data_IF_051005475133
#
_entry.id   IF_051005475133
#
_cell.length_a   1.000
_cell.length_b   1.000
_cell.length_c   1.000
_cell.angle_alpha   90.00
_cell.angle_beta   90.00
_cell.angle_gamma   90.00
#
_symmetry.space_group_name_H-M   'P 1'
#
loop_
_entity.id
_entity.type
_entity.pdbx_description
1 polymer ?
#
# COMPACT_ATOMS: atom_id res chain seq x y z
N UNK A 1 5.45 6.41 9.14
CA UNK A 1 4.43 6.15 8.10
C UNK A 1 3.51 5.89 8.06
N UNK A 2 1.94 6.43 8.79
CA UNK A 2 1.05 5.56 9.62
C UNK A 2 0.13 4.66 8.26
N UNK A 3 0.05 3.00 9.20
CA UNK A 3 -0.74 2.56 7.89
C UNK A 3 -1.97 2.19 8.76
N UNK A 4 -3.49 2.32 8.33
CA UNK A 4 -4.20 2.14 8.80
C UNK A 4 -5.24 0.59 8.59
N UNK A 5 -4.19 -0.12 7.99
CA UNK A 5 -4.82 -1.81 7.81
C UNK A 5 -3.80 -2.33 8.94
N UNK A 6 -3.04 -1.94 9.21
CA UNK A 6 -2.18 -2.57 10.28
C UNK A 6 -2.84 -2.25 11.66
N UNK A 7 -3.35 -3.44 12.58
CA UNK A 7 -3.12 -3.11 13.78
C UNK A 7 -2.48 -2.70 14.57
N UNK A 8 -3.03 -1.65 15.61
CA UNK A 8 -2.57 -0.65 16.53
C UNK A 8 -2.11 -1.53 17.75
N UNK A 9 -0.79 -1.69 17.93
CA UNK A 9 -0.63 -2.29 19.22
C UNK A 9 -0.97 -1.00 20.65
N UNK A 10 -1.82 -0.90 21.03
CA UNK A 10 -2.11 -0.29 22.21
C UNK A 10 -3.75 -0.67 22.03
N UNK A 11 -4.56 -0.91 23.63
CA UNK A 11 -5.49 -0.69 23.91
C UNK A 11 -6.45 0.01 23.08
N UNK A 12 -7.71 -0.54 22.38
CA UNK A 12 -8.48 -0.15 21.53
C UNK A 12 -9.45 1.16 22.26
N UNK A 13 -9.93 1.02 23.52
CA UNK A 13 -10.62 1.51 24.28
C UNK A 13 -9.64 3.11 23.92
N UNK A 14 -8.61 3.10 24.46
CA UNK A 14 -7.92 4.24 24.39
C UNK A 14 -7.55 4.85 23.07
N UNK A 15 -7.00 3.65 22.21
CA UNK A 15 -6.97 4.05 20.71
C UNK A 15 -8.46 5.34 20.31
N UNK A 16 -9.43 4.65 20.63
CA UNK A 16 -10.63 5.60 20.05
C UNK A 16 -10.84 6.48 20.47
N UNK A 17 -10.13 6.99 21.90
CA UNK A 17 -10.71 8.15 22.76
C UNK A 17 -9.32 9.41 22.32
N UNK A 18 -8.48 9.00 21.36
CA UNK A 18 -7.44 9.80 20.69
C UNK A 18 -8.06 11.32 20.06
N UNK A 19 -6.77 12.27 20.52
CA UNK A 19 -7.46 13.32 19.19
C UNK A 19 -6.20 12.84 18.24
N UNK A 20 -6.89 13.39 17.03
CA UNK A 20 -5.84 13.15 16.01
C UNK A 20 -5.44 14.09 15.90
N UNK A 21 -5.09 15.44 16.75
CA UNK A 21 -4.28 16.39 16.25
C UNK A 21 -3.31 16.19 17.46
N UNK A 22 -2.87 15.24 18.57
CA UNK A 22 -2.17 14.76 19.39
C UNK A 22 -0.65 14.04 18.94
N UNK A 23 -0.57 14.90 17.92
CA UNK A 23 1.33 13.84 17.54
C UNK A 23 2.02 13.33 18.02
N UNK A 24 2.12 14.28 19.63
CA UNK A 24 3.17 13.68 20.17
C UNK A 24 2.41 12.07 20.82
N UNK A 25 1.49 11.87 21.51
CA UNK A 25 0.67 10.70 21.41
C UNK A 25 0.78 9.49 20.52
N UNK A 26 0.60 10.23 19.28
CA UNK A 26 0.31 9.09 17.97
C UNK A 26 1.58 8.42 17.60
N UNK A 27 2.48 9.35 17.78
CA UNK A 27 3.57 9.50 16.92
C UNK A 27 4.54 7.92 17.86
N UNK A 28 4.24 7.65 18.98
CA UNK A 28 4.26 7.08 19.96
C UNK A 28 3.49 5.39 19.90
N UNK A 29 3.05 5.27 18.87
CA UNK A 29 2.08 4.03 18.23
C UNK A 29 2.13 3.28 18.28
N UNK A 30 2.76 1.91 18.29
CA UNK A 30 3.31 0.99 16.79
C UNK A 30 2.49 0.56 16.39
N UNK A 31 2.46 -0.44 15.36
CA UNK A 31 1.61 -1.25 15.20
C UNK A 31 2.24 -2.78 15.07
N UNK A 32 1.30 -3.76 15.00
CA UNK A 32 1.83 -5.09 14.76
C UNK A 32 2.47 -5.29 13.21
N UNK A 33 3.64 -4.44 12.86
CA UNK A 33 4.13 -4.88 11.27
C UNK A 33 5.20 -5.32 11.34
N UNK A 34 5.72 -6.53 10.25
CA UNK A 34 7.02 -7.05 10.34
C UNK A 34 7.88 -6.88 8.67
N UNK A 35 8.91 -7.00 8.69
CA UNK A 35 9.71 -7.11 7.53
C UNK A 35 10.77 -8.16 8.16
N UNK A 36 10.93 -9.18 7.20
CA UNK A 36 12.31 -9.70 6.95
C UNK A 36 13.08 -9.44 5.98
N UNK A 37 14.20 -9.01 6.52
CA UNK A 37 15.49 -8.33 5.67
C UNK A 37 16.63 -9.22 5.84
N UNK A 38 17.12 -9.72 4.97
CA UNK A 38 18.29 -10.28 4.68
C UNK A 38 19.73 -9.55 3.81
N UNK A 39 20.79 -9.63 4.12
CA UNK A 39 22.02 -8.52 3.26
C UNK A 39 21.53 -7.46 3.40
N UNK A 40 20.65 -6.94 4.11
CA UNK A 40 20.18 -5.42 3.66
C UNK A 40 18.84 -5.49 2.86
N UNK A 41 18.31 -6.26 2.13
CA UNK A 41 17.27 -6.34 1.21
C UNK A 41 16.31 -6.99 1.55
N UNK A 42 15.24 -6.23 1.90
CA UNK A 42 14.09 -6.39 2.48
C UNK A 42 13.02 -7.60 1.69
N UNK A 43 12.98 -8.87 2.02
CA UNK A 43 12.89 -10.15 1.11
C UNK A 43 11.29 -10.20 1.31
N UNK A 44 10.28 -9.76 2.73
CA UNK A 44 9.05 -9.83 2.74
C UNK A 44 8.64 -8.99 4.16
N UNK A 45 7.24 -7.96 4.07
CA UNK A 45 6.37 -7.78 4.48
C UNK A 45 5.37 -7.86 5.50
N UNK A 46 4.77 -7.29 6.44
CA UNK A 46 3.66 -8.18 6.63
C UNK A 46 3.36 -7.41 8.02
N UNK A 47 1.67 -7.92 8.04
CA UNK A 47 1.01 -6.96 9.74
C UNK A 47 0.09 -7.95 10.03
N UNK A 48 0.00 -8.00 11.22
CA UNK A 48 -1.16 -8.20 12.13
C UNK A 48 -2.47 -7.28 11.45
N UNK A 49 -2.98 -7.56 10.68
CA UNK A 49 -4.49 -6.81 10.23
C UNK A 49 -5.52 -6.12 10.73
N UNK A 50 -6.04 -4.83 10.67
CA UNK A 50 -6.89 -4.11 11.53
C UNK A 50 -8.06 -4.68 10.60
N UNK A 51 -9.19 -5.53 11.45
CA UNK A 51 -10.06 -6.22 11.24
C UNK A 51 -11.47 -5.69 12.06
N UNK A 52 -11.33 -4.38 12.74
CA UNK A 52 -12.29 -3.85 13.22
C UNK A 52 -12.48 -2.98 12.63
N UNK A 53 -14.02 -2.11 12.11
CA UNK A 53 -14.32 -1.21 11.75
C UNK A 53 -13.83 0.09 12.39
N UNK A 54 -14.58 0.30 13.73
CA UNK A 54 -14.23 1.45 14.49
C UNK A 54 -12.86 1.80 14.62
N UNK A 55 -11.92 0.99 15.02
CA UNK A 55 -10.55 0.86 15.01
C UNK A 55 -9.82 1.62 13.89
N UNK A 56 -10.47 0.87 12.64
CA UNK A 56 -9.69 1.14 11.17
C UNK A 56 -10.79 2.50 10.48
N UNK A 57 -11.71 3.14 10.81
CA UNK A 57 -11.87 4.38 10.74
C UNK A 57 -11.45 5.66 11.42
N UNK A 58 -11.08 5.28 12.85
CA UNK A 58 -10.50 5.70 13.68
C UNK A 58 -8.51 5.90 13.35
N UNK A 59 -8.42 5.28 12.88
CA UNK A 59 -6.89 5.20 11.95
C UNK A 59 -6.82 5.63 11.16
N UNK A 60 -7.68 5.93 10.19
CA UNK A 60 -8.15 6.69 9.23
C UNK A 60 -7.89 7.94 9.09
N UNK A 61 -9.08 8.63 10.36
CA UNK A 61 -8.89 9.99 11.26
C UNK A 61 -8.11 10.38 11.54
N UNK A 62 -6.76 9.56 12.70
CA UNK A 62 -5.48 10.15 12.22
C UNK A 62 -4.65 10.40 11.27
N UNK A 63 -5.27 9.62 10.07
CA UNK A 63 -4.14 9.89 9.01
C UNK A 63 -5.03 11.13 8.08
N UNK A 64 -5.86 11.89 8.90
CA UNK A 64 -6.61 13.10 8.17
C UNK A 64 -7.52 12.27 7.04
N UNK A 65 -8.26 11.28 7.04
CA UNK A 65 -9.22 11.22 6.28
C UNK A 65 -10.62 10.87 7.18
N UNK A 66 -11.80 11.60 6.78
CA UNK A 66 -13.18 11.90 6.74
C UNK A 66 -13.97 10.28 7.25
N UNK A 67 -14.79 9.96 8.03
CA UNK A 67 -15.63 8.38 7.93
C UNK A 67 -16.57 8.52 6.53
N UNK A 68 -16.84 9.35 5.89
CA UNK A 68 -17.41 9.48 4.55
C UNK A 68 -16.41 8.86 3.36
N UNK A 69 -15.18 9.59 3.39
CA UNK A 69 -14.06 8.70 2.31
C UNK A 69 -13.81 7.67 2.30
N UNK A 70 -13.89 7.30 3.73
CA UNK A 70 -13.55 5.56 3.94
C UNK A 70 -14.61 4.85 3.92
N UNK A 71 -15.72 4.99 4.24
CA UNK A 71 -16.74 4.31 3.48
C UNK A 71 -17.32 4.59 1.89
N UNK A 72 -17.10 5.34 1.50
CA UNK A 72 -17.23 5.58 -0.34
C UNK A 72 -15.96 4.65 -0.24
N UNK A 73 -14.44 5.15 -0.24
CA UNK A 73 -13.68 4.04 -0.71
C UNK A 73 -13.52 2.62 -0.39
N UNK A 74 -13.86 2.10 0.73
CA UNK A 74 -13.46 1.19 1.65
C UNK A 74 -15.05 0.29 1.90
N UNK A 75 -15.87 0.88 1.72
CA UNK A 75 -17.05 0.46 2.39
C UNK A 75 -17.61 -1.03 2.41
N UNK A 76 -16.94 -1.49 0.80
CA UNK A 76 -17.25 -2.86 0.73
C UNK A 76 -16.48 -3.91 1.97
N UNK A 77 -15.21 -3.18 2.37
CA UNK A 77 -14.22 -3.78 3.40
C UNK A 77 -14.74 -3.81 4.54
N UNK A 78 -15.51 -2.90 5.05
CA UNK A 78 -15.48 -2.65 6.15
C UNK A 78 -17.28 -3.02 6.53
N UNK A 79 -18.07 -3.23 5.66
CA UNK A 79 -19.14 -4.11 5.46
C UNK A 79 -18.78 -5.77 6.22
N UNK A 80 -18.11 -6.08 5.02
CA UNK A 80 -17.35 -7.31 5.47
C UNK A 80 -17.38 -7.55 7.02
N UNK A 81 -16.06 -6.29 7.28
CA UNK A 81 -15.36 -6.73 8.70
C UNK A 81 -16.75 -6.62 10.14
N UNK A 82 -18.24 -6.07 9.31
CA UNK A 82 -19.16 -5.77 10.68
C UNK A 82 -19.69 -6.78 10.77
N UNK A 83 -19.67 -7.75 10.10
CA UNK A 83 -20.24 -9.60 10.19
C UNK A 83 -19.49 -10.49 10.95
N UNK A 84 -18.09 -9.85 11.01
CA UNK A 84 -17.04 -10.27 12.16
C UNK A 84 -16.06 -10.92 11.61
N UNK A 85 -15.31 -10.41 10.82
CA UNK A 85 -13.84 -11.01 10.45
C UNK A 85 -12.95 -11.35 11.10
N UNK A 86 -12.66 -12.85 11.16
CA UNK A 86 -11.66 -12.82 12.00
C UNK A 86 -10.47 -12.43 12.25
N UNK A 87 -9.78 -12.19 13.31
CA UNK A 87 -8.13 -11.99 13.50
C UNK A 87 -7.23 -12.73 12.50
N UNK A 88 -6.60 -11.74 11.82
CA UNK A 88 -6.13 -12.40 10.43
C UNK A 88 -4.80 -11.63 10.44
N UNK A 89 -3.34 -12.31 9.63
CA UNK A 89 -2.14 -11.61 9.23
C UNK A 89 -1.91 -12.26 8.34
N UNK A 90 -1.04 -11.40 7.54
CA UNK A 90 -0.08 -12.33 6.86
C UNK A 90 1.03 -11.43 6.47
N UNK A 91 2.10 -12.16 5.44
CA UNK A 91 3.50 -11.86 4.84
C UNK A 91 3.37 -12.11 3.44
N UNK A 92 3.98 -10.79 2.71
CA UNK A 92 3.67 -11.02 1.51
C UNK A 92 5.71 -10.93 1.01
N UNK A 93 5.70 -12.36 0.58
CA UNK A 93 7.31 -12.87 0.03
C UNK A 93 7.91 -12.14 -1.07
N UNK A 94 8.98 -11.20 -1.47
CA UNK A 94 9.35 -10.55 -2.64
C UNK A 94 10.24 -11.77 -3.44
N UNK A 95 9.44 -12.90 -4.11
CA UNK A 95 9.98 -13.88 -4.86
C UNK A 95 11.32 -12.82 -6.30
N UNK A 96 10.91 -12.14 -6.89
CA UNK A 96 12.33 -11.84 -7.46
C UNK A 96 13.61 -11.08 -6.45
N UNK A 97 13.48 -10.79 -5.20
CA UNK A 97 14.29 -10.49 -4.26
C UNK A 97 14.67 -11.77 -3.70
N UNK A 98 14.12 -12.93 -3.19
CA UNK A 98 14.79 -14.42 -2.92
C UNK A 98 14.93 -14.65 -4.40
N UNK A 99 14.73 -14.73 -5.34
CA UNK A 99 15.84 -15.47 -6.53
C UNK A 99 17.31 -14.42 -6.88
N UNK A 100 17.09 -13.04 -6.51
CA UNK A 100 17.93 -12.42 -6.65
C UNK A 100 19.34 -12.45 -5.20
N UNK A 101 18.91 -13.00 -4.36
CA UNK A 101 19.56 -13.20 -3.22
C UNK A 101 20.31 -15.30 -3.32
N UNK A 102 19.37 -15.78 -4.01
CA UNK A 102 19.90 -16.67 -4.25
C UNK A 102 20.68 -16.90 -5.41
N UNK A 103 20.61 -16.25 -6.69
CA UNK A 103 21.73 -15.95 -7.76
C UNK A 103 23.03 -15.22 -7.17
N UNK A 104 22.94 -14.64 -6.12
CA UNK A 104 24.07 -13.91 -6.24
C UNK A 104 24.63 -12.52 -6.71
N UNK A 105 23.39 -11.54 -7.36
CA UNK A 105 23.68 -11.01 -7.87
C UNK A 105 22.80 -9.32 -7.16
N UNK A 106 23.37 -8.25 -7.31
CA UNK A 106 23.10 -7.01 -6.57
C UNK A 106 21.80 -6.52 -7.11
N UNK A 107 21.20 -6.78 -8.73
CA UNK A 107 20.54 -6.09 -9.17
C UNK A 107 19.79 -6.78 -9.50
N UNK A 108 18.08 -6.73 -8.92
CA UNK A 108 16.86 -7.56 -9.51
C UNK A 108 16.40 -7.78 -11.11
N UNK A 109 16.85 -6.36 -11.58
CA UNK A 109 16.80 -6.66 -12.90
C UNK A 109 17.66 -7.65 -13.78
N UNK A 110 18.39 -8.29 -12.99
CA UNK A 110 19.34 -9.66 -13.58
C UNK A 110 18.41 -11.24 -13.59
N UNK A 111 17.18 -10.91 -12.44
CA UNK A 111 16.38 -12.18 -12.59
C UNK A 111 15.34 -11.91 -12.81
N UNK A 112 14.49 -10.63 -13.66
CA UNK A 112 13.74 -10.52 -14.08
C UNK A 112 13.62 -10.34 -15.71
N UNK A 113 12.37 -10.97 -16.24
CA UNK A 113 12.94 -11.82 -17.74
C UNK A 113 12.66 -10.71 -18.64
N UNK A 114 12.08 -9.55 -18.38
CA UNK A 114 11.60 -8.42 -19.26
C UNK A 114 11.87 -7.63 -18.16
N UNK A 115 12.79 -6.79 -18.07
CA UNK A 115 12.99 -5.55 -17.07
C UNK A 115 12.62 -4.11 -17.56
N UNK A 116 12.14 -3.13 -16.81
CA UNK A 116 11.91 -2.07 -17.18
C UNK A 116 12.72 -1.63 -17.19
N UNK A 117 13.67 -0.37 -17.68
CA UNK A 117 14.63 0.01 -18.04
C UNK A 117 14.19 1.75 -17.00
N UNK A 118 15.51 2.27 -16.26
CA UNK A 118 15.47 3.38 -16.11
C UNK A 118 14.63 4.34 -16.24
N UNK A 119 13.96 4.58 -17.20
CA UNK A 119 13.23 5.64 -18.20
C UNK A 119 11.58 4.75 -18.19
N UNK A 120 11.14 3.68 -17.13
CA UNK A 120 10.43 3.04 -17.25
C UNK A 120 9.66 2.77 -18.58
N UNK A 121 10.81 1.72 -19.45
CA UNK A 121 10.04 1.64 -20.72
C UNK A 121 10.57 0.10 -20.84
N UNK A 122 9.92 -0.29 -21.56
CA UNK A 122 9.38 -2.37 -21.64
C UNK A 122 10.34 -2.00 -23.03
N UNK A 123 11.81 -2.11 -23.03
CA UNK A 123 12.33 -2.17 -24.27
C UNK A 123 11.63 -3.60 -25.22
N UNK A 124 11.33 -4.86 -24.72
CA UNK A 124 10.54 -5.74 -25.73
C UNK A 124 9.46 -5.69 -26.15
N UNK A 125 8.77 -4.75 -25.37
CA UNK A 125 7.47 -4.57 -26.18
C UNK A 125 7.31 -3.07 -26.42
N UNK A 126 7.88 -2.40 -26.32
CA UNK A 126 8.54 -1.11 -27.23
C UNK A 126 7.29 -0.61 -26.36
N UNK A 127 7.42 -0.09 -24.92
CA UNK A 127 6.05 0.33 -24.41
C UNK A 127 6.93 1.27 -23.34
N UNK A 128 6.44 2.38 -22.90
CA UNK A 128 4.77 3.06 -23.26
C UNK A 128 5.28 3.15 -25.19
N UNK A 129 3.71 2.90 -25.34
CA UNK A 129 3.15 3.49 -26.89
C UNK A 129 2.39 3.95 -26.28
N UNK A 130 1.98 5.60 -27.99
CA UNK A 130 0.96 6.08 -28.16
C UNK A 130 -0.59 5.29 -28.08
N UNK A 131 -1.23 6.07 -27.48
CA UNK A 131 -2.49 5.73 -27.51
C UNK A 131 -3.28 6.44 -29.07
N UNK A 132 -3.93 5.74 -29.51
CA UNK A 132 -4.53 6.24 -30.26
C UNK A 132 -6.21 6.90 -30.51
N UNK A 133 -6.57 8.16 -30.86
CA UNK A 133 -7.46 9.01 -31.00
C UNK A 133 -8.94 8.45 -30.53
N UNK A 134 -9.01 7.00 -31.26
CA UNK A 134 -9.76 6.16 -31.25
C UNK A 134 -9.98 6.00 -29.69
N UNK A 135 -9.27 5.40 -29.17
CA UNK A 135 -8.76 4.93 -27.85
C UNK A 135 -9.36 5.88 -27.12
N UNK A 136 -8.58 7.21 -27.10
CA UNK A 136 -9.02 8.20 -26.48
C UNK A 136 -10.48 8.64 -26.00
N UNK A 137 -11.42 8.91 -27.32
CA UNK A 137 -12.40 9.21 -27.43
C UNK A 137 -13.56 7.59 -26.82
N UNK A 138 -13.27 6.39 -27.00
CA UNK A 138 -13.99 5.79 -26.81
C UNK A 138 -14.13 5.46 -25.08
N UNK A 139 -12.61 6.32 -24.49
CA UNK A 139 -12.58 6.08 -22.55
C UNK A 139 -13.30 7.49 -22.35
N UNK A 140 -13.81 8.45 -23.10
CA UNK A 140 -14.24 9.93 -22.84
C UNK A 140 -12.64 10.35 -22.16
N UNK A 141 -11.21 10.02 -22.12
CA UNK A 141 -10.22 10.95 -21.77
C UNK A 141 -9.71 12.12 -23.00
N UNK A 142 -9.00 13.33 -22.41
CA UNK A 142 -8.67 14.21 -23.11
C UNK A 142 -7.45 14.27 -22.47
N UNK A 143 -6.39 14.10 -23.37
CA UNK A 143 -4.48 14.63 -23.29
C UNK A 143 -4.73 16.10 -23.25
N UNK A 144 -4.57 16.75 -21.93
CA UNK A 144 -4.05 18.24 -22.07
C UNK A 144 -2.44 18.31 -21.91
N UNK A 145 -2.15 19.48 -23.16
CA UNK A 145 -0.98 19.72 -23.57
C UNK A 145 -0.50 20.66 -21.95
N UNK A 146 0.51 20.56 -21.43
CA UNK A 146 1.28 21.53 -20.76
C UNK A 146 1.84 22.49 -21.50
N UNK A 147 1.54 23.97 -21.33
CA UNK A 147 2.62 24.56 -22.00
C UNK A 147 4.02 24.78 -21.59
N UNK A 148 4.67 25.08 -22.97
CA UNK A 148 6.04 24.57 -22.81
C UNK A 148 6.18 26.06 -22.33
N UNK A 149 7.17 25.54 -21.46
CA UNK A 149 7.87 26.55 -20.00
C UNK A 149 9.16 27.40 -21.14
#
# INVERSE_FOLDING_TARGET
SHNPFSMPNVDHEQFLKLDPNDRETIEKITAFQYDIVCNGVELSSGAIRNHKPDIMIKAFEIAGYGRDVVEEKFGGMLNAFRFGAPPHGGSAPGVDRIVMLLAGVDNIREVIVFPFNQQAQDLMMNAPGEVTPKQLKELHIRVVEQPKS
#
